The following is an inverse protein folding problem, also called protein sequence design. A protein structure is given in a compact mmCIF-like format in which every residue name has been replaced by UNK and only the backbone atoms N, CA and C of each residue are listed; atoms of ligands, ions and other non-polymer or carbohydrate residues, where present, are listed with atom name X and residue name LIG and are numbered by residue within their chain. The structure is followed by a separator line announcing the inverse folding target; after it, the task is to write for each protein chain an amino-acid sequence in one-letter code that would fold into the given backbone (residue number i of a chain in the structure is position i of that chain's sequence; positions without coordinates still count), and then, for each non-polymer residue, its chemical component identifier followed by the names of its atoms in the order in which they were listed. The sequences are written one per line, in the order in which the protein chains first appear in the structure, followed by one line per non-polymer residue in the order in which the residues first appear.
data_IF_766527374653
#
_entry.id   IF_766527374653
#
_cell.length_a   1.000
_cell.length_b   1.000
_cell.length_c   1.000
_cell.angle_alpha   90.00
_cell.angle_beta   90.00
_cell.angle_gamma   90.00
#
_symmetry.space_group_name_H-M   'P 1'
#
loop_
_entity.id
_entity.type
_entity.pdbx_description
1 polymer ?
#
# COMPACT_ATOMS: atom_id res chain seq x y z
N UNK A 1 -24.83 13.47 9.48
CA UNK A 1 -23.66 13.83 9.11
C UNK A 1 -23.68 15.11 8.43
N UNK A 2 -22.93 15.56 10.03
CA UNK A 2 -22.53 17.28 9.16
C UNK A 2 -21.52 17.00 8.54
N UNK A 3 -21.54 17.97 7.05
CA UNK A 3 -20.62 18.06 6.07
C UNK A 3 -19.84 19.57 6.15
N UNK A 4 -18.99 18.84 7.18
CA UNK A 4 -17.92 20.18 7.21
C UNK A 4 -16.87 20.81 5.60
N UNK A 5 -18.31 21.64 5.55
CA UNK A 5 -17.90 22.52 3.82
C UNK A 5 -17.21 23.24 4.24
N UNK A 6 -16.22 23.79 4.91
CA UNK A 6 -15.31 25.06 5.38
C UNK A 6 -13.96 24.41 5.84
N UNK A 7 -14.14 23.00 5.51
CA UNK A 7 -12.60 22.34 5.77
C UNK A 7 -12.01 22.20 4.51
N UNK A 8 -10.79 22.94 4.40
CA UNK A 8 -9.79 22.95 3.49
C UNK A 8 -9.40 21.87 2.53
N UNK A 9 -8.79 20.77 3.58
CA UNK A 9 -8.40 19.55 3.15
C UNK A 9 -9.45 18.57 2.74
N UNK A 10 -10.73 19.14 2.82
CA UNK A 10 -11.61 18.20 2.11
C UNK A 10 -12.27 18.83 0.59
N UNK A 11 -11.98 20.13 0.53
CA UNK A 11 -12.00 20.78 -0.69
C UNK A 11 -11.38 20.70 -1.14
N UNK A 12 -10.07 20.94 -0.81
CA UNK A 12 -9.02 20.44 -1.84
C UNK A 12 -7.67 20.49 -0.89
N UNK A 13 -7.30 18.77 -0.64
CA UNK A 13 -6.13 18.20 -0.37
C UNK A 13 -4.89 18.87 -0.64
N UNK A 14 -4.37 19.59 0.17
CA UNK A 14 -3.09 19.45 -0.32
C UNK A 14 -2.10 18.14 -0.99
N UNK A 15 -1.21 18.17 -1.43
CA UNK A 15 -0.74 17.01 -2.26
C UNK A 15 -0.31 16.39 -1.43
N UNK A 16 0.36 16.17 0.22
CA UNK A 16 0.50 14.71 0.54
C UNK A 16 -0.87 13.99 1.52
N UNK A 17 -1.72 15.20 1.32
CA UNK A 17 -2.62 14.17 2.16
C UNK A 17 -3.46 13.71 0.81
N UNK A 18 -3.11 14.62 -0.22
CA UNK A 18 -3.91 13.69 -1.53
C UNK A 18 -3.08 12.42 -1.73
N UNK A 19 -1.77 11.98 -1.71
CA UNK A 19 -0.99 10.90 -2.06
C UNK A 19 -1.35 9.86 -0.73
N UNK A 20 -1.44 10.46 0.30
CA UNK A 20 -1.60 9.48 1.79
C UNK A 20 -3.09 8.70 1.37
N UNK A 21 -4.21 9.72 1.10
CA UNK A 21 -5.53 9.40 0.85
C UNK A 21 -5.64 8.39 -0.37
N UNK A 22 -4.33 8.21 -1.44
CA UNK A 22 -4.37 7.47 -2.44
C UNK A 22 -3.73 6.16 -1.90
N UNK A 23 -3.02 6.34 -0.77
CA UNK A 23 -2.26 5.11 -0.33
C UNK A 23 -3.23 4.34 0.57
N UNK A 24 -3.90 5.14 1.42
CA UNK A 24 -4.95 4.33 1.92
C UNK A 24 -6.21 3.66 0.52
N UNK A 25 -6.64 4.56 -0.42
CA UNK A 25 -7.38 3.37 -1.64
C UNK A 25 -6.79 2.44 -1.91
N UNK A 26 -5.55 2.85 -2.35
CA UNK A 26 -4.64 1.24 -3.00
C UNK A 26 -4.56 -0.12 -1.47
N UNK A 27 -4.50 0.54 -0.44
CA UNK A 27 -4.55 -0.68 0.92
C UNK A 27 -6.49 -1.31 0.53
N UNK A 28 -6.77 -0.81 0.18
CA UNK A 28 -8.28 -1.78 -0.03
C UNK A 28 -8.33 -2.68 -1.18
N UNK A 29 -6.97 -3.02 -1.50
CA UNK A 29 -6.93 -3.96 -2.59
C UNK A 29 -6.21 -5.25 -2.16
N UNK A 30 -5.87 -4.46 -0.98
CA UNK A 30 -4.76 -5.79 0.06
C UNK A 30 -5.69 -6.57 0.09
N UNK A 31 -4.90 -8.22 -0.35
CA UNK A 31 -5.61 -9.51 -0.27
C UNK A 31 -4.97 -10.29 1.32
N UNK A 32 -3.74 -9.50 2.11
CA UNK A 32 -3.46 -9.92 2.98
C UNK A 32 -4.20 -9.93 4.60
N UNK A 33 -4.32 -11.18 5.22
CA UNK A 33 -4.69 -11.20 6.57
C UNK A 33 -4.33 -10.52 7.43
N UNK A 34 -3.17 -10.27 7.63
CA UNK A 34 -2.53 -10.09 8.92
C UNK A 34 -2.70 -8.04 8.90
N UNK A 35 -2.49 -7.73 7.93
CA UNK A 35 -2.96 -6.07 7.96
C UNK A 35 -3.02 -5.69 6.04
N UNK A 36 -3.60 -4.18 5.94
CA UNK A 36 -4.07 -4.33 4.66
C UNK A 36 -3.07 -2.65 4.63
N UNK A 37 -2.11 -2.86 3.85
CA UNK A 37 -1.02 -1.72 3.74
C UNK A 37 -1.28 -1.28 1.84
N UNK A 38 -1.02 -0.08 1.58
CA UNK A 38 -1.08 0.81 0.39
C UNK A 38 0.02 1.70 0.33
N UNK A 39 0.53 1.68 -0.98
CA UNK A 39 1.70 2.87 -0.93
C UNK A 39 1.71 3.16 -2.61
N UNK A 40 2.33 4.66 -2.38
CA UNK A 40 1.87 5.46 -3.96
C UNK A 40 3.31 5.79 -3.60
N UNK A 41 4.20 5.66 -5.09
CA UNK A 41 5.66 6.20 -5.71
C UNK A 41 4.78 7.66 -6.41
N UNK A 42 5.84 8.63 -5.59
CA UNK A 42 5.44 10.06 -6.68
C UNK A 42 6.44 10.94 -6.96
N UNK A 43 6.68 11.72 -8.29
CA UNK A 43 7.49 12.86 -8.75
C UNK A 43 6.85 13.64 -9.41
N UNK A 44 7.41 15.00 -9.17
CA UNK A 44 6.28 16.09 -9.31
C UNK A 44 5.11 16.22 -9.47
N UNK A 45 4.78 15.87 -8.63
CA UNK A 45 3.25 15.53 -7.91
C UNK A 45 2.39 14.99 -9.09
N UNK A 46 2.99 13.86 -9.61
CA UNK A 46 2.30 12.36 -10.29
C UNK A 46 2.63 11.36 -10.28
N UNK A 47 1.52 10.48 -9.84
CA UNK A 47 1.86 8.92 -9.25
C UNK A 47 2.92 8.28 -10.78
N UNK A 48 3.63 7.63 -10.13
CA UNK A 48 4.46 6.72 -11.04
C UNK A 48 3.93 5.34 -11.26
N UNK A 49 3.68 4.59 -9.54
CA UNK A 49 3.13 3.48 -9.45
C UNK A 49 2.38 3.88 -8.46
N UNK A 50 1.53 2.37 -8.04
CA UNK A 50 0.80 2.14 -6.54
C UNK A 50 0.81 0.91 -6.18
N UNK A 51 0.98 0.11 -5.16
CA UNK A 51 1.26 -1.18 -4.28
C UNK A 51 0.39 -1.32 -3.51
N UNK A 52 0.18 -2.29 -2.93
CA UNK A 52 -0.45 -2.78 -2.40
C UNK A 52 0.05 -4.37 -1.42
N UNK A 53 -0.33 -4.75 -0.11
CA UNK A 53 0.61 -5.60 0.92
C UNK A 53 -0.77 -6.86 0.02
N UNK A 54 0.27 -8.11 -0.02
CA UNK A 54 -0.43 -9.45 -0.45
C UNK A 54 0.37 -10.32 -1.12
N UNK A 55 -0.10 -11.79 -1.50
CA UNK A 55 1.04 -13.28 -2.07
C UNK A 55 0.89 -12.34 -3.61
N UNK A 56 2.00 -12.87 -4.17
CA UNK A 56 2.61 -12.38 -5.16
C UNK A 56 1.57 -12.93 -6.56
N UNK A 57 1.87 -12.29 -7.20
CA UNK A 57 0.89 -12.47 -8.51
C UNK A 57 0.92 -14.07 -8.78
N UNK A 58 0.21 -14.40 -9.29
CA UNK A 58 -0.11 -16.22 -9.93
C UNK A 58 0.33 -16.82 -8.39
N UNK A 59 0.11 -16.65 -7.15
CA UNK A 59 0.31 -17.41 -6.36
C UNK A 59 -1.36 -17.00 -5.86
N UNK A 60 -2.15 -18.22 -5.08
CA UNK A 60 -3.16 -18.13 -4.32
C UNK A 60 -3.66 -17.08 -3.68
N UNK A 61 -4.51 -15.84 -3.00
CA UNK A 61 -4.20 -15.17 -2.47
C UNK A 61 -4.05 -15.49 -1.11
N UNK A 62 -3.63 -14.56 0.15
CA UNK A 62 -3.24 -14.87 1.32
C UNK A 62 -4.89 -14.82 1.66
N UNK A 63 -5.61 -13.84 1.51
CA UNK A 63 -7.17 -14.38 2.31
C UNK A 63 -7.85 -15.55 1.73
N UNK A 64 -7.30 -16.37 0.92
CA UNK A 64 -7.36 -17.68 0.20
C UNK A 64 -6.22 -18.77 1.13
N UNK A 65 -6.15 -18.81 1.87
CA UNK A 65 -5.03 -19.78 3.02
C UNK A 65 -3.88 -19.33 2.02
N UNK A 66 -3.49 -18.23 0.86
CA UNK A 66 -2.00 -18.50 0.25
C UNK A 66 -0.84 -18.06 0.78
N UNK A 67 -0.60 -17.59 2.54
CA UNK A 67 0.55 -17.34 3.09
C UNK A 67 0.04 -18.18 4.09
N UNK A 68 0.79 -19.55 4.98
CA UNK A 68 0.35 -20.02 6.00
C UNK A 68 0.39 -19.46 7.12
N UNK A 69 1.84 -18.44 7.60
CA UNK A 69 2.19 -17.68 8.40
C UNK A 69 1.01 -16.51 8.73
N UNK A 70 0.38 -15.82 7.44
CA UNK A 70 -0.30 -15.22 7.88
C UNK A 70 -1.64 -15.78 8.28
N UNK A 71 -2.15 -16.85 7.90
CA UNK A 71 -3.17 -17.77 8.27
C UNK A 71 -3.08 -18.80 9.40
N UNK A 72 -1.86 -18.26 10.45
CA UNK A 72 -1.89 -19.34 11.88
C UNK A 72 -2.25 -18.62 12.62
N UNK A 73 -3.18 -17.55 12.77
CA UNK A 73 -3.43 -16.40 13.24
C UNK A 73 -2.48 -16.38 15.02
N UNK A 74 -1.21 -16.48 14.90
CA UNK A 74 0.11 -16.30 15.65
C UNK A 74 0.26 -14.38 15.47
N UNK A 75 0.65 -14.38 16.72
CA UNK A 75 0.97 -12.43 16.42
C UNK A 75 2.06 -11.62 15.47
N UNK A 76 1.58 -10.49 15.88
CA UNK A 76 2.41 -9.63 14.98
C UNK A 76 3.85 -9.58 15.52
N UNK A 77 5.13 -10.09 14.20
CA UNK A 77 6.39 -10.11 14.80
C UNK A 77 6.92 -11.23 14.68
N UNK A 78 6.33 -12.33 14.47
CA UNK A 78 6.38 -13.65 14.87
C UNK A 78 6.61 -14.69 13.11
N UNK A 79 7.22 -15.50 12.93
CA UNK A 79 7.66 -15.71 11.86
C UNK A 79 7.79 -14.77 10.97
N UNK A 80 8.69 -14.25 11.11
CA UNK A 80 8.45 -12.87 9.57
C UNK A 80 9.45 -13.55 8.60
N UNK A 81 10.27 -14.58 8.34
CA UNK A 81 10.80 -14.66 7.16
C UNK A 81 10.12 -16.34 6.48
N UNK A 82 8.70 -16.29 7.02
CA UNK A 82 8.02 -17.03 6.55
C UNK A 82 6.88 -16.59 5.87
N UNK A 83 7.01 -15.46 6.08
CA UNK A 83 5.67 -14.53 5.11
C UNK A 83 6.12 -14.77 3.85
N UNK A 84 4.87 -15.01 2.97
CA UNK A 84 4.67 -15.02 1.42
C UNK A 84 4.51 -13.85 0.62
N UNK A 85 3.67 -12.93 1.61
CA UNK A 85 2.89 -11.49 1.61
C UNK A 85 3.84 -10.91 1.03
N UNK A 86 4.26 -10.25 -0.44
CA UNK A 86 5.20 -8.99 -0.45
C UNK A 86 4.02 -7.45 0.02
N UNK A 87 5.58 -6.68 0.41
CA UNK A 87 4.98 -5.32 1.17
C UNK A 87 4.73 -4.45 0.26
N UNK A 88 3.40 -3.18 0.35
CA UNK A 88 2.85 -2.82 -0.44
C UNK A 88 4.16 -1.64 -1.43
N UNK A 89 5.16 -1.43 -0.48
CA UNK A 89 6.04 -0.57 -0.77
C UNK A 89 7.33 -1.53 -1.82
N UNK A 90 7.20 -2.50 -1.81
CA UNK A 90 7.94 -3.58 -2.61
C UNK A 90 6.94 -3.91 -4.21
N UNK A 91 5.90 -3.95 -4.09
CA UNK A 91 4.77 -3.90 -5.04
C UNK A 91 4.76 -2.44 -5.76
N UNK A 92 4.98 -1.33 -5.56
CA UNK A 92 5.20 -0.44 -5.88
C UNK A 92 6.58 -0.26 -6.67
N UNK A 93 7.72 -0.30 -5.83
CA UNK A 93 8.75 -0.23 -6.37
C UNK A 93 8.97 -1.19 -7.56
N UNK A 94 8.04 -2.21 -7.15
CA UNK A 94 8.44 -3.70 -8.36
C UNK A 94 7.58 -2.69 -9.56
N UNK A 95 6.19 -2.39 -9.14
CA UNK A 95 5.32 -1.87 -10.74
C UNK A 95 6.41 -0.86 -11.15
N UNK A 96 7.09 0.21 -10.50
CA UNK A 96 7.68 1.56 -11.37
C UNK A 96 9.24 0.95 -11.88
N UNK A 97 9.49 -0.10 -11.37
CA UNK A 97 11.02 -0.65 -11.95
C UNK A 97 11.91 0.63 -12.28
N UNK A 98 13.34 0.19 -12.02
CA UNK A 98 14.34 0.91 -11.76
C UNK A 98 14.32 2.40 -12.69
N UNK A 99 13.71 2.08 -13.83
CA UNK A 99 13.80 3.88 -15.40
C UNK A 99 12.92 4.41 -14.25
N UNK A 100 11.46 4.20 -13.56
CA UNK A 100 11.28 4.96 -13.55
C UNK A 100 11.40 5.78 -12.00
N UNK A 101 12.12 5.68 -11.48
CA UNK A 101 12.35 5.86 -9.78
C UNK A 101 13.98 6.62 -10.06
N UNK A 102 13.58 8.29 -9.99
CA UNK A 102 14.77 8.79 -9.97
C UNK A 102 15.15 10.10 -8.39
N UNK A 103 15.94 10.53 -8.62
CA UNK A 103 16.02 11.74 -7.63
C UNK A 103 14.65 12.46 -7.54
N UNK A 104 14.44 12.91 -5.80
CA UNK A 104 12.80 13.65 -6.06
C UNK A 104 11.79 12.59 -5.83
N UNK A 105 11.91 11.19 -6.20
CA UNK A 105 10.88 10.13 -5.86
C UNK A 105 10.39 10.27 -4.61
N UNK A 106 9.15 10.59 -3.94
CA UNK A 106 8.74 10.08 -2.61
C UNK A 106 7.76 9.32 -2.75
N UNK A 107 7.81 8.40 -1.76
CA UNK A 107 7.09 7.67 -1.17
C UNK A 107 6.32 7.67 -0.51
N UNK A 108 4.75 7.36 -0.54
CA UNK A 108 3.91 7.42 0.51
C UNK A 108 3.40 6.21 0.86
N UNK A 109 2.95 5.92 1.80
CA UNK A 109 2.30 4.56 2.82
C UNK A 109 1.92 4.75 4.18
N UNK A 110 0.78 3.99 3.98
CA UNK A 110 0.03 3.76 5.28
C UNK A 110 0.10 2.17 5.94
N UNK A 111 1.07 2.91 7.18
CA UNK A 111 1.95 1.98 7.95
C UNK A 111 0.63 2.22 9.48
#
# INVERSE_FOLDING_TARGET
MELKLADEERLRPNWDQYFMQLASLAAQRSNCMKRRVGCVLVRECRVISTGYNGTPRHLRNCNEAGCPRCNRGEGGGVGLSTCLCLHAEENALLEAGRERIREGTILYCDT
#
